data_IF_483246835696
#
_entry.id   IF_483246835696
#
_cell.length_a   1.000
_cell.length_b   1.000
_cell.length_c   1.000
_cell.angle_alpha   90.00
_cell.angle_beta   90.00
_cell.angle_gamma   90.00
#
_symmetry.space_group_name_H-M   'P 1'
#
loop_
_entity.id
_entity.type
_entity.pdbx_description
1 polymer ?
#
# COMPACT_ATOMS: atom_id res chain seq x y z
N UNK A 1 3.43 -7.16 -30.30
CA UNK A 1 2.05 -7.12 -29.36
C UNK A 1 2.78 -7.23 -28.14
N UNK A 2 2.17 -5.59 -27.43
CA UNK A 2 3.00 -5.65 -26.42
C UNK A 2 2.70 -6.62 -25.10
N UNK A 3 3.76 -7.24 -24.07
CA UNK A 3 3.68 -8.88 -23.43
C UNK A 3 1.74 -7.58 -22.54
N UNK A 4 2.04 -8.74 -21.84
CA UNK A 4 0.44 -8.57 -20.80
C UNK A 4 1.24 -7.88 -19.68
N UNK A 5 1.09 -6.50 -19.14
CA UNK A 5 1.24 -6.33 -17.60
C UNK A 5 1.20 -7.26 -16.77
N UNK A 6 0.30 -8.29 -16.54
CA UNK A 6 -0.12 -9.06 -15.32
C UNK A 6 0.58 -10.19 -15.66
N UNK A 7 1.12 -10.42 -14.36
CA UNK A 7 1.92 -11.61 -13.52
C UNK A 7 1.48 -12.84 -13.92
N UNK A 8 2.24 -13.47 -14.52
CA UNK A 8 1.18 -15.37 -14.34
C UNK A 8 1.46 -15.73 -12.95
N UNK A 9 0.56 -16.68 -12.41
CA UNK A 9 0.32 -16.65 -11.10
C UNK A 9 1.55 -17.74 -10.76
N UNK A 10 2.50 -17.68 -9.48
CA UNK A 10 3.20 -18.41 -9.29
C UNK A 10 2.78 -19.14 -8.39
N UNK A 11 3.42 -20.62 -8.42
CA UNK A 11 2.99 -21.71 -7.21
C UNK A 11 4.00 -21.63 -6.02
N UNK A 12 3.41 -21.58 -4.82
CA UNK A 12 3.93 -21.45 -3.66
C UNK A 12 3.41 -22.57 -2.84
N UNK A 13 4.39 -23.99 -2.57
CA UNK A 13 3.64 -24.82 -1.77
C UNK A 13 3.39 -24.82 -0.51
N UNK A 14 4.18 -23.93 0.21
CA UNK A 14 4.13 -24.21 1.38
C UNK A 14 4.32 -22.46 2.34
N UNK A 15 3.65 -22.89 3.39
CA UNK A 15 3.59 -21.37 4.33
C UNK A 15 5.03 -20.68 5.17
N UNK A 16 5.72 -21.45 4.97
CA UNK A 16 7.43 -21.52 5.51
C UNK A 16 7.55 -20.77 4.11
N UNK A 17 7.59 -20.82 3.37
CA UNK A 17 7.87 -19.69 1.76
C UNK A 17 7.79 -18.70 2.12
N UNK A 18 6.86 -17.92 2.52
CA UNK A 18 5.87 -16.69 2.35
C UNK A 18 6.66 -15.91 4.02
N UNK A 19 6.16 -14.60 3.71
CA UNK A 19 6.15 -13.47 4.46
C UNK A 19 4.82 -13.02 5.14
N UNK A 20 4.49 -13.15 5.64
CA UNK A 20 2.89 -11.85 5.94
C UNK A 20 3.27 -10.62 6.58
N UNK A 21 3.17 -9.45 5.90
CA UNK A 21 3.03 -8.34 6.36
C UNK A 21 1.74 -8.40 7.10
N UNK A 22 0.84 -8.90 6.81
CA UNK A 22 -0.34 -8.77 7.31
C UNK A 22 -0.72 -9.62 8.34
N UNK A 23 -1.27 -10.09 8.99
CA UNK A 23 -2.37 -10.89 9.45
C UNK A 23 -3.86 -11.39 8.99
N UNK A 24 -3.43 -12.41 8.15
CA UNK A 24 -4.67 -13.03 7.31
C UNK A 24 -5.69 -14.15 7.78
N UNK A 25 -6.90 -14.49 7.28
CA UNK A 25 -7.52 -15.46 7.23
C UNK A 25 -6.88 -16.44 6.46
N UNK A 26 -6.16 -17.53 6.37
CA UNK A 26 -5.68 -18.18 4.92
C UNK A 26 -6.23 -19.50 5.38
N UNK A 27 -7.73 -19.95 4.16
CA UNK A 27 -7.83 -21.14 3.76
C UNK A 27 -7.54 -22.39 4.18
N UNK A 28 -7.61 -23.06 5.11
CA UNK A 28 -7.29 -24.48 5.60
C UNK A 28 -5.94 -24.82 6.49
N UNK A 29 -5.25 -23.13 6.75
CA UNK A 29 -4.80 -22.79 7.61
C UNK A 29 -5.06 -21.97 9.03
N UNK A 30 -6.17 -21.42 8.51
CA UNK A 30 -6.90 -20.49 9.60
C UNK A 30 -5.81 -19.04 9.58
N UNK A 31 -5.68 -18.46 11.05
CA UNK A 31 -5.47 -17.12 11.15
C UNK A 31 -3.55 -17.45 11.19
N UNK A 32 -2.86 -16.59 9.91
CA UNK A 32 -1.72 -16.68 9.74
C UNK A 32 -1.62 -14.95 10.30
N UNK A 33 -0.35 -14.67 11.23
CA UNK A 33 0.52 -13.58 11.90
C UNK A 33 1.06 -12.82 10.96
N UNK A 34 0.80 -11.86 11.13
CA UNK A 34 1.97 -10.59 10.71
C UNK A 34 2.13 -9.51 11.29
N UNK A 35 2.77 -8.50 11.03
CA UNK A 35 3.31 -7.36 11.36
C UNK A 35 2.00 -6.24 11.75
N UNK A 36 0.93 -6.23 10.87
CA UNK A 36 -0.30 -5.59 10.87
C UNK A 36 -1.48 -6.47 10.65
N UNK A 37 -2.34 -6.09 11.83
CA UNK A 37 -4.04 -6.90 11.60
C UNK A 37 -4.73 -5.66 11.28
N UNK A 38 -5.07 -5.69 10.06
CA UNK A 38 -6.50 -4.62 9.90
C UNK A 38 -7.68 -5.02 9.85
N UNK A 39 -8.10 -6.46 9.73
CA UNK A 39 -9.14 -7.40 10.11
C UNK A 39 -10.47 -6.82 10.58
N UNK A 40 -9.62 -6.35 11.86
CA UNK A 40 -10.84 -5.40 13.09
C UNK A 40 -11.76 -3.90 12.50
N UNK A 41 -10.84 -3.65 11.49
CA UNK A 41 -11.19 -2.06 11.16
C UNK A 41 -10.60 -1.69 9.37
N UNK A 42 -11.14 -3.40 8.80
CA UNK A 42 -10.58 -3.35 7.34
C UNK A 42 -11.49 -2.10 6.43
N UNK A 43 -12.66 -2.14 6.96
CA UNK A 43 -13.40 -1.06 6.02
C UNK A 43 -12.97 0.26 6.29
N UNK A 44 -12.58 0.50 7.61
CA UNK A 44 -12.04 2.33 7.81
C UNK A 44 -10.73 2.57 7.37
N UNK A 45 -10.49 1.46 7.07
CA UNK A 45 -9.03 1.35 6.35
C UNK A 45 -9.01 1.93 4.77
N UNK A 46 -10.32 1.25 4.34
CA UNK A 46 -10.45 1.72 2.96
C UNK A 46 -11.51 2.97 2.78
N UNK A 47 -11.20 3.64 3.89
CA UNK A 47 -12.41 4.58 4.54
C UNK A 47 -14.09 4.41 4.20
N UNK A 48 -14.46 3.31 3.95
CA UNK A 48 -15.96 2.87 4.07
C UNK A 48 -16.29 3.28 3.02
N UNK A 49 -15.77 3.41 1.89
CA UNK A 49 -15.62 3.00 0.26
C UNK A 49 -16.62 1.72 -0.13
N UNK A 50 -17.71 2.26 -0.76
CA UNK A 50 -18.55 0.97 -1.15
C UNK A 50 -17.63 0.34 -2.65
N UNK A 51 -17.50 -0.71 -2.47
CA UNK A 51 -16.26 -1.60 -3.56
C UNK A 51 -17.41 -2.42 -4.06
N UNK A 52 -18.40 -2.64 -4.00
CA UNK A 52 -19.28 -3.68 -4.84
C UNK A 52 -19.78 -3.09 -6.73
N UNK A 53 -18.89 -3.63 -7.28
CA UNK A 53 -18.86 -3.84 -8.46
C UNK A 53 -17.95 -2.95 -9.04
N UNK A 54 -17.07 -2.08 -8.31
CA UNK A 54 -16.40 -1.34 -8.70
C UNK A 54 -14.99 -1.91 -9.25
N UNK A 55 -14.30 -1.40 -9.79
CA UNK A 55 -12.54 -2.02 -10.27
C UNK A 55 -11.48 -1.52 -9.50
N UNK A 56 -11.08 -1.62 -8.70
CA UNK A 56 -9.70 -1.28 -7.57
C UNK A 56 -8.62 -2.15 -8.21
N UNK A 57 -7.47 -0.47 -7.93
CA UNK A 57 -6.28 -0.86 -7.93
C UNK A 57 -5.45 -0.66 -6.56
N UNK A 58 -5.20 -1.49 -6.03
CA UNK A 58 -4.73 -2.04 -5.05
C UNK A 58 -2.98 -1.69 -4.95
N UNK A 59 -2.72 -0.28 -4.30
CA UNK A 59 -1.26 0.06 -4.70
C UNK A 59 -0.18 -0.21 -3.32
N UNK A 60 0.55 -0.96 -3.57
CA UNK A 60 1.61 -1.81 -2.71
C UNK A 60 0.50 -3.06 -1.85
N UNK A 61 0.31 -4.01 -2.51
CA UNK A 61 -0.43 -4.85 -1.86
C UNK A 61 -0.25 -5.69 -1.22
N UNK A 62 1.24 -5.93 -1.14
CA UNK A 62 2.16 -7.05 -0.07
C UNK A 62 1.39 -8.25 -0.20
N UNK A 63 1.12 -9.22 0.76
CA UNK A 63 0.30 -10.08 0.81
C UNK A 63 -1.19 -10.14 0.12
N UNK A 64 -1.70 -9.06 -0.14
CA UNK A 64 -3.03 -9.43 -0.90
C UNK A 64 -4.10 -9.05 0.26
N UNK A 65 -3.96 -8.73 1.41
CA UNK A 65 -5.34 -8.24 2.58
C UNK A 65 -6.34 -7.09 2.12
N UNK A 66 -6.03 -6.29 1.48
CA UNK A 66 -7.07 -5.24 0.62
C UNK A 66 -7.56 -5.55 -0.13
N UNK A 67 -6.83 -6.70 -1.23
CA UNK A 67 -6.80 -7.06 -2.73
C UNK A 67 -8.11 -8.03 -2.58
N UNK A 68 -7.63 -8.63 -1.44
CA UNK A 68 -8.82 -10.30 -1.25
C UNK A 68 -10.40 -9.95 -0.53
N UNK A 69 -9.77 -9.02 0.51
CA UNK A 69 -11.09 -8.15 1.16
C UNK A 69 -11.91 -7.28 -0.02
N UNK A 70 -11.65 -6.78 -1.23
CA UNK A 70 -12.22 -6.38 -1.95
C UNK A 70 -12.51 -7.06 -2.94
N UNK A 71 -12.48 -7.94 -3.25
CA UNK A 71 -13.09 -9.12 -4.01
C UNK A 71 -13.88 -9.94 -3.08
N UNK A 72 -14.00 -9.97 -1.92
CA UNK A 72 -15.41 -10.55 -0.91
C UNK A 72 -15.98 -9.56 -1.25
N UNK A 73 -15.54 -8.29 -1.14
CA UNK A 73 -17.06 -7.21 -1.98
C UNK A 73 -17.13 -6.82 -3.01
N UNK A 74 -17.03 -7.93 -3.54
CA UNK A 74 -17.32 -8.10 -5.15
C UNK A 74 -16.92 -6.85 -5.77
N UNK A 75 -15.58 -6.47 -5.76
CA UNK A 75 -14.77 -5.69 -6.57
C UNK A 75 -14.04 -6.93 -7.48
N UNK A 76 -13.85 -5.97 -8.62
CA UNK A 76 -12.67 -6.55 -9.83
C UNK A 76 -11.21 -5.74 -9.15
N UNK A 77 -10.09 -6.65 -8.99
CA UNK A 77 -8.59 -5.99 -8.35
C UNK A 77 -7.64 -6.47 -8.98
N UNK A 78 -7.12 -5.31 -9.08
CA UNK A 78 -5.79 -4.91 -9.55
C UNK A 78 -4.75 -4.68 -8.86
N UNK A 79 -3.68 -5.38 -8.07
CA UNK A 79 -2.82 -5.49 -7.31
C UNK A 79 -1.76 -5.29 -7.81
N UNK A 80 -1.32 -4.22 -7.41
CA UNK A 80 0.28 -3.51 -7.30
C UNK A 80 1.30 -3.20 -6.64
N UNK A 81 2.42 -4.02 -7.21
CA UNK A 81 3.45 -4.33 -6.26
C UNK A 81 4.74 -4.37 -6.46
N UNK A 82 5.99 -4.32 -5.81
CA UNK A 82 7.04 -4.79 -6.35
C UNK A 82 7.60 -6.28 -6.84
N UNK A 83 8.34 -6.22 -7.51
CA UNK A 83 8.49 -8.02 -6.83
C UNK A 83 10.34 -8.18 -6.87
N UNK A 84 11.00 -8.68 -6.93
CA UNK A 84 12.25 -9.17 -6.34
C UNK A 84 12.89 -8.82 -7.26
N UNK A 85 12.88 -8.51 -8.31
CA UNK A 85 13.66 -7.58 -9.29
C UNK A 85 13.86 -6.08 -9.38
N UNK A 86 13.07 -5.76 -8.12
CA UNK A 86 12.83 -3.84 -8.02
C UNK A 86 13.62 -3.72 -6.49
N UNK A 87 13.90 -3.13 -6.34
CA UNK A 87 14.51 -2.69 -5.25
C UNK A 87 13.39 -1.25 -4.73
N UNK A 88 13.52 -1.02 -2.81
CA UNK A 88 12.69 0.01 -2.52
C UNK A 88 13.66 1.16 -2.55
N UNK A 89 12.83 2.55 -2.41
CA UNK A 89 13.19 3.82 -2.12
C UNK A 89 14.08 3.61 -0.86
N UNK A 90 15.26 3.05 -1.02
CA UNK A 90 16.48 2.77 -0.04
C UNK A 90 17.12 4.37 0.28
N UNK A 91 17.02 4.73 1.60
CA UNK A 91 17.41 6.24 1.78
C UNK A 91 19.37 6.29 1.65
N UNK A 92 19.78 6.74 0.64
CA UNK A 92 21.09 6.45 0.85
C UNK A 92 21.91 7.69 1.52
N UNK A 93 22.06 7.31 3.19
CA UNK A 93 23.64 7.47 3.62
C UNK A 93 24.72 7.94 3.19
N UNK A 94 25.25 8.66 3.49
CA UNK A 94 26.34 8.76 3.19
C UNK A 94 27.32 7.93 4.12
N UNK A 95 28.28 6.96 2.60
CA UNK A 95 29.46 6.40 3.54
C UNK A 95 29.09 5.11 4.18
N UNK A 96 27.48 4.54 3.68
CA UNK A 96 26.90 3.56 4.07
C UNK A 96 26.56 2.45 2.82
N UNK A 97 26.97 1.34 2.35
CA UNK A 97 27.06 0.49 1.40
C UNK A 97 25.34 -0.19 1.21
N UNK A 98 24.54 0.38 0.58
CA UNK A 98 23.34 -0.23 0.26
C UNK A 98 23.43 -1.84 -0.16
N UNK A 99 23.94 -2.02 -0.80
CA UNK A 99 23.98 -2.94 -2.14
C UNK A 99 23.34 -4.35 -1.11
N UNK A 100 24.44 -4.71 0.13
CA UNK A 100 23.78 -5.79 0.86
C UNK A 100 22.20 -5.99 1.47
N UNK A 101 22.08 -4.63 1.94
CA UNK A 101 20.67 -3.82 2.66
C UNK A 101 19.61 -4.40 1.40
N UNK A 102 19.88 -3.94 -0.27
CA UNK A 102 18.89 -4.09 -1.36
C UNK A 102 19.07 -5.71 -1.25
N UNK A 103 20.01 -6.35 -1.36
CA UNK A 103 19.52 -7.85 -1.67
C UNK A 103 18.93 -8.69 -0.55
N UNK A 104 19.08 -8.33 1.04
CA UNK A 104 18.16 -8.94 1.44
C UNK A 104 16.39 -7.72 1.63
N UNK A 105 16.35 -6.89 0.77
CA UNK A 105 14.73 -6.53 0.64
C UNK A 105 14.50 -7.18 -0.87
N UNK A 106 14.83 -8.05 -1.48
CA UNK A 106 14.84 -8.41 -2.67
C UNK A 106 14.19 -10.02 -2.25
N UNK A 107 15.05 -10.38 -1.32
CA UNK A 107 15.07 -11.58 -0.51
C UNK A 107 13.25 -11.58 0.13
N UNK A 108 13.43 -10.20 0.85
CA UNK A 108 11.72 -10.26 1.31
C UNK A 108 10.87 -10.20 0.67
N UNK A 109 10.67 -9.06 -0.51
CA UNK A 109 9.73 -8.81 -1.16
C UNK A 109 9.49 -10.23 -1.78
N UNK A 110 10.20 -11.11 -2.64
CA UNK A 110 10.14 -12.41 -2.92
C UNK A 110 9.29 -13.18 -1.69
N UNK A 111 9.36 -13.51 -0.17
CA UNK A 111 8.64 -13.95 0.36
C UNK A 111 7.26 -12.89 0.77
N UNK A 112 7.07 -12.11 0.56
CA UNK A 112 6.00 -11.36 0.49
C UNK A 112 5.36 -11.90 -0.57
N UNK A 113 5.76 -12.13 -1.79
CA UNK A 113 5.09 -12.09 -3.09
C UNK A 113 4.79 -13.30 -2.69
N UNK A 114 5.32 -14.31 -2.33
CA UNK A 114 5.27 -15.87 -1.71
C UNK A 114 3.92 -15.86 -1.23
N UNK A 115 3.53 -15.39 -0.23
CA UNK A 115 2.41 -15.34 0.88
C UNK A 115 1.09 -14.36 -0.23
N UNK A 116 1.73 -13.52 -1.10
CA UNK A 116 0.32 -12.96 -1.94
C UNK A 116 -0.35 -14.52 -2.56
N UNK A 117 0.89 -15.12 -3.47
CA UNK A 117 -0.23 -16.17 -4.16
C UNK A 117 0.11 -17.03 -3.68
N UNK A 118 0.27 -17.53 -2.45
CA UNK A 118 0.15 -18.82 -1.75
C UNK A 118 -1.92 -18.51 -1.04
N UNK A 119 -1.64 -17.01 -1.01
CA UNK A 119 -3.53 -16.66 -0.43
C UNK A 119 -4.07 -16.66 -1.70
N UNK A 120 -3.78 -16.13 -2.73
CA UNK A 120 -4.36 -15.80 -4.17
C UNK A 120 -4.95 -17.45 -4.54
N UNK A 121 -4.17 -18.29 -4.12
CA UNK A 121 -4.49 -19.87 -4.71
C UNK A 121 -5.55 -20.76 -3.69
N UNK A 122 -5.31 -20.27 -2.58
CA UNK A 122 -5.83 -21.34 -1.27
C UNK A 122 -7.07 -20.68 -1.42
N UNK A 123 -6.94 -19.55 -1.80
CA UNK A 123 -9.00 -18.12 -1.71
C UNK A 123 -9.65 -18.48 -2.74
N UNK A 124 -9.23 -19.11 -3.97
CA UNK A 124 -9.32 -19.20 -5.60
C UNK A 124 -9.78 -17.76 -6.18
N UNK A 125 -8.90 -16.41 -5.78
CA UNK A 125 -9.14 -15.28 -5.77
C UNK A 125 -8.79 -14.99 -7.25
N UNK A 126 -9.55 -13.83 -7.84
CA UNK A 126 -9.04 -13.58 -9.48
C UNK A 126 -8.39 -12.34 -9.86
N UNK A 127 -8.37 -11.87 -8.69
CA UNK A 127 -7.42 -10.32 -8.59
C UNK A 127 -6.23 -10.61 -9.35
N UNK A 128 -5.95 -9.21 -10.19
CA UNK A 128 -4.35 -9.68 -11.24
C UNK A 128 -3.57 -8.66 -10.64
N UNK A 129 -2.26 -9.54 -10.42
CA UNK A 129 -1.18 -9.44 -10.19
C UNK A 129 -0.63 -8.43 -10.86
N UNK A 130 0.35 -6.66 -10.62
CA UNK A 130 1.18 -6.35 -11.93
C UNK A 130 2.38 -6.30 -10.96
N UNK A 131 3.66 -6.35 -11.35
CA UNK A 131 4.72 -5.87 -10.85
C UNK A 131 5.40 -4.96 -11.52
N UNK A 132 5.96 -3.81 -10.63
CA UNK A 132 6.40 -2.85 -11.61
C UNK A 132 6.90 -1.82 -10.51
N UNK A 133 7.48 -0.59 -11.05
CA UNK A 133 8.04 0.95 -10.27
C UNK A 133 6.59 2.05 -10.47
N UNK A 134 5.69 1.86 -9.25
CA UNK A 134 5.00 3.00 -8.52
C UNK A 134 4.72 4.09 -9.34
N UNK A 135 6.10 4.83 -9.31
CA UNK A 135 6.33 5.60 -10.30
C UNK A 135 5.42 5.94 -11.77
N UNK A 136 6.00 4.69 -12.44
CA UNK A 136 5.48 4.50 -13.64
C UNK A 136 4.48 3.31 -13.83
N UNK A 137 3.45 3.36 -13.50
CA UNK A 137 2.37 2.18 -13.42
C UNK A 137 1.93 2.26 -14.87
N UNK A 138 1.50 0.94 -15.29
CA UNK A 138 1.51 0.48 -16.68
C UNK A 138 0.10 0.96 -16.94
N UNK A 139 0.01 1.70 -18.17
CA UNK A 139 -1.26 1.69 -19.07
C UNK A 139 -2.14 1.05 -19.85
N UNK A 140 -1.40 -0.16 -19.70
CA UNK A 140 -2.29 -1.42 -19.96
C UNK A 140 -2.70 -2.21 -18.84
N UNK A 141 -2.74 -1.50 -17.14
CA UNK A 141 -3.88 -2.05 -16.50
C UNK A 141 -5.16 -1.66 -16.77
N UNK A 142 -5.47 -0.65 -17.46
CA UNK A 142 -6.43 0.17 -17.87
C UNK A 142 -7.16 1.19 -16.73
N UNK A 143 -8.57 1.57 -17.18
CA UNK A 143 -9.03 2.40 -15.91
C UNK A 143 -9.62 1.60 -14.87
N UNK A 144 -9.73 2.35 -14.00
CA UNK A 144 -10.03 1.86 -12.58
C UNK A 144 -10.89 2.70 -12.35
N UNK A 145 -11.73 2.02 -11.32
CA UNK A 145 -13.08 3.44 -10.58
C UNK A 145 -12.45 3.47 -9.27
N UNK A 146 -11.50 2.65 -8.48
CA UNK A 146 -10.58 3.29 -6.86
C UNK A 146 -9.43 2.78 -7.84
N UNK A 147 -8.38 3.83 -7.04
CA UNK A 147 -7.21 3.71 -6.57
C UNK A 147 -6.65 3.97 -5.22
N UNK A 148 -6.57 2.77 -4.23
CA UNK A 148 -6.08 2.63 -2.84
C UNK A 148 -4.36 2.67 -2.74
N UNK A 149 -3.74 3.52 -1.91
CA UNK A 149 -2.67 3.34 -1.21
C UNK A 149 -2.54 3.30 0.03
N UNK A 150 -2.37 2.15 1.02
CA UNK A 150 -2.10 1.52 1.83
C UNK A 150 -1.19 1.77 2.64
N UNK A 151 -0.53 2.90 3.37
CA UNK A 151 0.71 3.09 3.85
C UNK A 151 2.16 2.90 3.57
N UNK A 152 2.05 3.50 1.53
CA UNK A 152 3.00 3.18 1.06
C UNK A 152 3.65 4.26 0.70
N UNK A 153 3.23 5.41 0.66
CA UNK A 153 3.59 6.44 0.19
C UNK A 153 4.69 7.52 1.47
N UNK A 154 4.89 6.94 2.57
CA UNK A 154 5.55 7.15 3.82
C UNK A 154 7.34 6.78 3.25
N UNK A 155 6.98 5.68 2.20
CA UNK A 155 8.18 4.22 1.76
C UNK A 155 8.78 4.95 0.69
N UNK A 156 8.21 6.51 0.13
CA UNK A 156 8.83 6.65 -0.75
C UNK A 156 9.59 8.08 -1.18
N UNK A 157 10.55 8.56 -2.19
CA UNK A 157 10.72 9.28 -2.40
C UNK A 157 9.97 10.38 -2.42
N UNK A 158 9.36 10.04 -3.89
CA UNK A 158 8.60 11.40 -4.57
C UNK A 158 7.10 10.54 -4.44
N UNK A 159 6.66 10.82 -3.06
CA UNK A 159 4.72 10.27 -3.00
C UNK A 159 3.90 11.13 -3.92
N UNK A 160 4.30 12.50 -4.20
CA UNK A 160 3.35 12.88 -5.23
C UNK A 160 3.26 12.29 -6.58
N UNK A 161 4.58 11.95 -6.96
CA UNK A 161 5.03 11.56 -8.24
C UNK A 161 3.85 9.85 -8.26
N UNK A 162 4.43 9.75 -7.23
CA UNK A 162 3.58 7.90 -7.46
C UNK A 162 1.93 8.38 -7.34
N UNK A 163 1.54 9.27 -6.60
CA UNK A 163 0.09 9.41 -6.45
C UNK A 163 -0.31 9.84 -7.83
N UNK A 164 0.44 10.47 -8.97
CA UNK A 164 0.15 11.35 -9.65
C UNK A 164 0.13 9.68 -11.02
N UNK A 165 1.16 8.65 -10.78
CA UNK A 165 1.04 8.24 -11.67
C UNK A 165 -0.15 6.98 -11.26
N UNK A 166 -0.77 6.59 -10.66
CA UNK A 166 -1.92 5.83 -10.12
C UNK A 166 -3.15 6.61 -10.47
N UNK A 167 -3.11 7.86 -9.91
CA UNK A 167 -4.63 8.84 -10.58
C UNK A 167 -4.63 9.30 -11.77
N UNK A 168 -3.69 8.93 -12.91
CA UNK A 168 -4.16 8.79 -14.14
C UNK A 168 -5.21 7.76 -14.83
N UNK A 169 -5.01 6.57 -14.11
CA UNK A 169 -5.73 5.11 -14.09
C UNK A 169 -7.13 5.39 -13.19
N UNK A 170 -7.62 6.43 -12.36
CA UNK A 170 -8.90 6.58 -11.75
C UNK A 170 -9.65 7.59 -12.39
N UNK A 171 -11.02 6.75 -12.54
CA UNK A 171 -12.26 7.66 -12.90
C UNK A 171 -13.45 7.68 -11.91
N UNK A 172 -13.17 7.61 -10.47
CA UNK A 172 -13.59 8.24 -9.91
C UNK A 172 -13.55 8.50 -8.35
N UNK A 173 -12.64 7.59 -7.50
CA UNK A 173 -11.99 7.98 -6.00
C UNK A 173 -10.56 7.57 -6.01
N UNK A 174 -9.89 8.40 -5.29
CA UNK A 174 -8.64 7.75 -4.83
C UNK A 174 -8.43 7.98 -2.97
N UNK A 175 -7.94 6.98 -3.11
CA UNK A 175 -7.69 6.97 -1.39
C UNK A 175 -6.70 6.42 -1.09
N UNK A 176 -6.32 7.29 0.15
CA UNK A 176 -4.69 7.39 0.47
C UNK A 176 -4.64 7.22 2.39
N UNK A 177 -4.79 5.76 3.06
CA UNK A 177 -4.34 5.77 4.22
C UNK A 177 -2.71 5.60 4.87
N UNK A 178 -2.60 6.18 5.99
CA UNK A 178 -1.47 6.36 6.28
C UNK A 178 -1.07 6.58 7.47
N UNK A 179 -0.01 6.50 8.33
CA UNK A 179 0.24 6.27 9.91
C UNK A 179 0.23 8.06 9.95
N UNK A 180 -0.63 8.10 11.28
CA UNK A 180 -0.87 9.46 11.86
C UNK A 180 0.74 9.90 12.30
N UNK A 181 1.45 10.94 11.59
CA UNK A 181 1.97 12.37 12.38
C UNK A 181 2.31 12.15 13.85
N UNK A 182 3.19 11.81 15.11
CA UNK A 182 3.31 12.26 16.20
C UNK A 182 1.93 11.05 17.21
N UNK A 183 1.72 9.84 16.51
CA UNK A 183 1.22 9.02 17.15
C UNK A 183 -0.44 9.20 17.76
N UNK A 184 -0.53 8.42 18.70
CA UNK A 184 -2.00 9.02 19.81
C UNK A 184 -2.06 10.70 19.89
N UNK A 185 -1.04 11.10 20.07
CA UNK A 185 -1.66 12.86 20.22
C UNK A 185 -1.65 13.40 19.07
N UNK A 186 -0.96 13.18 18.14
CA UNK A 186 -0.93 12.88 16.67
C UNK A 186 -2.51 14.13 15.90
N UNK A 187 -3.88 13.51 15.73
CA UNK A 187 -4.79 13.56 15.61
C UNK A 187 -5.33 15.47 15.30
N UNK A 188 -5.44 15.99 16.72
CA UNK A 188 -5.40 16.87 16.69
C UNK A 188 -4.46 18.38 16.03
N UNK A 189 -3.35 17.56 16.05
CA UNK A 189 -1.61 18.48 15.76
C UNK A 189 -1.99 18.29 14.21
N UNK A 190 -1.71 16.96 13.49
CA UNK A 190 -1.84 16.60 12.59
C UNK A 190 -2.35 17.29 11.06
N UNK A 191 -3.79 17.70 11.97
CA UNK A 191 -5.02 17.90 10.83
C UNK A 191 -4.66 19.68 10.45
N UNK A 192 -3.78 20.52 11.28
CA UNK A 192 -3.35 21.46 10.68
C UNK A 192 -2.04 21.84 10.18
N UNK A 193 -0.94 20.36 10.35
CA UNK A 193 -0.10 20.31 9.37
C UNK A 193 -0.34 20.75 7.69
N UNK A 194 0.65 21.18 6.77
CA UNK A 194 0.50 21.07 5.73
C UNK A 194 1.83 20.90 5.42
N UNK A 195 2.85 20.51 5.56
CA UNK A 195 3.98 20.10 4.85
C UNK A 195 4.98 18.53 5.09
N UNK A 196 5.49 18.05 4.84
CA UNK A 196 6.14 16.59 4.87
C UNK A 196 6.84 17.01 6.05
N UNK A 197 7.16 15.94 7.04
CA UNK A 197 8.39 15.98 8.05
C UNK A 197 9.36 14.51 7.10
N UNK A 198 10.67 15.59 6.79
CA UNK A 198 11.76 14.48 6.35
C UNK A 198 12.22 13.89 7.57
N UNK A 199 12.54 12.21 7.59
CA UNK A 199 12.46 11.83 8.47
C UNK A 199 13.85 10.86 8.95
N UNK A 200 14.68 10.92 7.56
CA UNK A 200 16.22 10.08 7.90
C UNK A 200 17.34 10.79 8.71
N UNK A 201 17.41 10.73 9.51
CA UNK A 201 18.39 10.98 10.85
C UNK A 201 20.23 10.35 10.07
N UNK A 202 20.72 11.34 9.55
CA UNK A 202 22.29 10.82 8.76
C UNK A 202 23.19 10.82 10.39
N UNK A 203 22.70 11.23 11.71
CA UNK A 203 23.52 10.71 12.62
C UNK A 203 23.43 9.17 13.34
N UNK A 204 22.11 8.87 13.05
CA UNK A 204 22.01 7.81 13.14
C UNK A 204 21.94 6.52 12.18
N UNK A 205 22.17 7.32 10.66
CA UNK A 205 21.97 6.30 9.55
C UNK A 205 20.50 5.47 9.30
N UNK A 206 19.18 6.07 9.59
CA UNK A 206 17.90 5.28 9.73
C UNK A 206 16.98 6.49 10.45
N UNK A 207 15.83 6.14 9.73
CA UNK A 207 15.58 5.14 9.14
C UNK A 207 16.06 4.85 7.49
N UNK A 208 15.82 3.09 7.15
CA UNK A 208 16.56 3.31 5.69
C UNK A 208 15.52 3.28 4.42
N UNK A 209 13.98 3.14 5.02
CA UNK A 209 12.95 2.70 4.60
C UNK A 209 11.67 3.62 4.57
N UNK A 210 12.01 4.58 5.16
CA UNK A 210 10.69 5.60 5.77
C UNK A 210 11.41 7.00 5.22
N UNK A 211 10.77 7.81 4.35
CA UNK A 211 11.00 9.33 4.04
C UNK A 211 10.52 9.90 4.34
N UNK A 212 9.07 9.80 4.81
CA UNK A 212 8.37 11.36 5.15
C UNK A 212 7.19 10.65 6.61
N UNK A 213 7.41 11.37 7.26
CA UNK A 213 6.04 11.38 7.86
C UNK A 213 4.88 12.50 7.04
N UNK A 214 3.86 12.26 6.22
CA UNK A 214 2.79 12.75 5.40
C UNK A 214 1.40 13.40 6.45
N UNK A 215 0.82 14.88 6.77
CA UNK A 215 -0.28 15.07 7.09
C UNK A 215 -1.13 14.92 6.37
N UNK A 216 -2.54 14.71 6.96
CA UNK A 216 -3.90 14.35 6.14
C UNK A 216 -3.83 15.46 5.12
N UNK A 217 -3.94 16.76 5.61
CA UNK A 217 -4.12 17.93 4.91
C UNK A 217 -3.16 18.29 3.70
N UNK A 218 -1.97 17.59 3.26
CA UNK A 218 -1.14 17.37 2.45
C UNK A 218 -1.31 16.83 1.67
N UNK A 219 -1.99 15.06 1.76
CA UNK A 219 -2.71 14.24 1.32
C UNK A 219 -3.78 15.30 0.62
N UNK A 220 -5.08 15.54 1.02
CA UNK A 220 -5.81 16.24 0.88
C UNK A 220 -5.37 16.98 -0.50
N UNK A 221 -4.28 18.40 -0.20
CA UNK A 221 -3.84 19.36 -1.32
C UNK A 221 -3.47 18.32 -2.77
N UNK A 222 -2.22 17.04 -2.75
CA UNK A 222 -2.19 16.73 -3.13
C UNK A 222 -3.11 16.04 -4.39
N UNK A 223 -4.36 15.20 -3.88
CA UNK A 223 -5.34 14.88 -4.49
C UNK A 223 -6.24 16.32 -5.26
N UNK A 224 -6.23 16.91 -4.46
CA UNK A 224 -7.08 18.16 -5.71
C UNK A 224 -6.21 18.99 -6.41
N UNK A 225 -4.52 19.14 -6.46
CA UNK A 225 -4.17 19.01 -7.73
C UNK A 225 -4.33 18.38 -8.75
N UNK A 226 -4.50 16.93 -8.25
CA UNK A 226 -4.64 15.57 -9.36
C UNK A 226 -6.43 15.54 -9.70
N UNK A 227 -6.85 16.44 -9.54
CA UNK A 227 -8.39 16.76 -9.89
C UNK A 227 -9.37 15.82 -9.23
N UNK A 228 -9.13 15.44 -7.26
CA UNK A 228 -9.91 14.69 -6.44
C UNK A 228 -10.10 15.50 -5.41
N UNK A 229 -11.06 17.00 -5.99
CA UNK A 229 -10.79 17.96 -4.45
C UNK A 229 -11.73 18.13 -3.81
N UNK A 230 -12.64 16.60 -3.85
CA UNK A 230 -14.00 16.78 -2.83
C UNK A 230 -13.38 15.36 -1.78
N UNK A 231 -12.75 16.08 -1.11
CA UNK A 231 -12.23 15.20 0.19
C UNK A 231 -12.79 15.20 1.58
N UNK A 232 -12.88 13.53 1.96
CA UNK A 232 -13.18 13.15 3.50
C UNK A 232 -12.13 13.22 4.42
N UNK A 233 -11.66 13.09 5.80
CA UNK A 233 -10.86 12.63 6.37
C UNK A 233 -11.53 11.99 7.83
N UNK A 234 -11.07 10.59 7.96
CA UNK A 234 -11.18 10.06 8.84
C UNK A 234 -9.97 9.49 9.75
N UNK A 235 -10.41 8.92 10.78
CA UNK A 235 -9.27 8.51 11.79
C UNK A 235 -9.57 7.39 12.09
N UNK A 236 -9.02 6.41 12.59
CA UNK A 236 -8.95 4.94 13.12
C UNK A 236 -7.41 4.52 13.38
N UNK A 237 -7.70 3.18 14.37
CA UNK A 237 -6.87 2.36 15.02
C UNK A 237 -6.87 0.85 14.00
N UNK A 238 -5.51 0.49 13.77
CA UNK A 238 -5.20 -0.67 13.61
C UNK A 238 -3.98 -0.94 14.21
N UNK A 239 -3.77 -2.71 13.94
CA UNK A 239 -3.09 -3.10 15.01
C UNK A 239 -1.63 -3.46 14.46
N UNK A 240 -0.49 -3.04 14.66
CA UNK A 240 0.89 -3.16 14.87
C UNK A 240 1.54 -3.95 15.50
N UNK A 241 1.98 -5.35 15.19
CA UNK A 241 2.69 -6.84 16.30
C UNK A 241 1.94 -6.43 17.84
N UNK A 242 0.65 -6.80 17.35
CA UNK A 242 -0.46 -6.29 18.86
C UNK A 242 -1.13 -5.00 19.25
N UNK A 243 -0.33 -3.73 19.13
CA UNK A 243 -0.43 -2.85 19.60
C UNK A 243 -1.26 -1.49 18.62
N UNK A 244 -1.58 -0.96 19.23
CA UNK A 244 -2.68 -0.17 18.80
C UNK A 244 -1.77 1.22 17.73
N UNK A 245 -2.07 1.31 16.80
CA UNK A 245 -1.57 2.80 16.05
C UNK A 245 -2.90 3.25 15.35
N UNK A 246 -2.63 4.55 15.33
CA UNK A 246 -3.24 5.47 14.45
C UNK A 246 -3.21 5.86 13.50
N UNK A 247 -4.01 5.61 12.32
CA UNK A 247 -3.98 6.05 11.24
C UNK A 247 -4.97 7.00 10.58
N UNK A 248 -4.85 7.46 9.45
CA UNK A 248 -5.69 8.43 8.85
C UNK A 248 -5.97 7.95 7.74
N UNK A 249 -7.41 8.14 7.28
CA UNK A 249 -7.84 7.93 5.80
C UNK A 249 -8.22 9.18 5.16
N UNK A 250 -7.80 9.54 3.97
CA UNK A 250 -8.48 10.77 3.04
C UNK A 250 -8.65 10.03 1.95
N UNK A 251 -10.29 10.20 1.81
CA UNK A 251 -10.64 9.75 0.34
C UNK A 251 -11.26 11.01 -0.47
N UNK A 252 -10.55 11.01 -1.70
CA UNK A 252 -10.66 12.00 -2.79
C UNK A 252 -11.82 11.59 -3.59
N UNK A 253 -13.17 12.26 -4.15
CA UNK A 253 -13.95 12.37 -5.14
C UNK A 253 -13.66 12.73 -6.32
N UNK A 254 -13.50 12.77 -7.51
CA UNK A 254 -13.08 13.54 -8.74
C UNK A 254 -14.58 14.45 -8.98
N UNK A 255 -13.72 15.52 -9.10
CA UNK A 255 -14.92 16.58 -9.87
C UNK A 255 -15.78 16.70 -10.94
#
# INVERSE_FOLDING_TARGET
MNASPFAEPRHVESVEECYFYHTMDVPQHGVVEGEWDLRPNIDKYLGGVDLRGMRLLDVGAANGVVSFHAERREAEVVSFDLSEDHSWDIVPYSGVKTEKLDRKRRGHLRRINNGYWFCHRLGGSKARAVYGDVYNIPAEIGEVDIAFYGSILLHLRDPFLALQSGAKHVQSTLIVTDICPYGEFGPPIARFLKHPVFVPDPERNSPWDTWWHLPPRLIQRYMGVLGFGRTTLAWHRQLYRGKPRTLYTVVGHRL
#
